data_IF_107398625824
#
_entry.id   IF_107398625824
#
_cell.length_a   1.000
_cell.length_b   1.000
_cell.length_c   1.000
_cell.angle_alpha   90.00
_cell.angle_beta   90.00
_cell.angle_gamma   90.00
#
_symmetry.space_group_name_H-M   'P 1'
#
loop_
_entity.id
_entity.type
_entity.pdbx_description
1 polymer ?
#
# COMPACT_ATOMS: atom_id res chain seq x y z
N UNK A 1 -0.90 6.10 -6.45
CA UNK A 1 -0.67 4.76 -5.19
C UNK A 1 0.14 5.40 -4.32
N UNK A 2 -0.64 4.85 -2.95
CA UNK A 2 -0.28 5.74 -1.89
C UNK A 2 0.88 4.47 -1.20
N UNK A 3 2.34 4.50 -0.59
CA UNK A 3 2.87 3.38 -0.18
C UNK A 3 2.83 3.48 1.95
N UNK A 4 3.73 2.49 2.42
CA UNK A 4 3.45 2.60 3.83
C UNK A 4 4.96 1.84 3.96
N UNK A 5 5.48 2.44 4.83
CA UNK A 5 6.63 0.98 5.18
C UNK A 5 6.50 0.40 6.56
N UNK A 6 7.25 -0.66 6.06
CA UNK A 6 6.64 -1.89 7.40
C UNK A 6 7.28 -1.53 8.84
N UNK A 7 8.82 -1.15 8.11
CA UNK A 7 9.55 -0.95 9.15
C UNK A 7 9.28 0.26 9.91
N UNK A 8 9.22 1.69 9.81
CA UNK A 8 8.99 2.62 10.93
C UNK A 8 7.18 3.04 10.55
N UNK A 9 6.14 2.55 9.94
CA UNK A 9 4.96 2.64 9.34
C UNK A 9 4.72 3.97 8.75
N UNK A 10 5.81 4.45 8.33
CA UNK A 10 5.59 6.08 7.64
C UNK A 10 4.83 5.87 6.26
N UNK A 11 3.92 6.77 6.05
CA UNK A 11 2.87 6.70 5.16
C UNK A 11 3.01 7.90 4.08
N UNK A 12 3.45 7.66 2.71
CA UNK A 12 3.83 8.95 1.76
C UNK A 12 3.05 8.36 0.45
N UNK A 13 3.12 9.21 -0.70
CA UNK A 13 3.01 8.94 -2.01
C UNK A 13 3.79 9.97 -2.75
N UNK A 14 4.86 8.83 -3.40
CA UNK A 14 5.50 9.59 -4.63
C UNK A 14 4.83 10.17 -5.67
N UNK A 15 5.60 11.48 -5.74
CA UNK A 15 5.24 12.32 -7.30
C UNK A 15 5.30 11.61 -8.31
N UNK A 16 6.39 10.30 -8.12
CA UNK A 16 6.54 9.83 -9.65
C UNK A 16 5.74 8.84 -10.19
N UNK A 17 5.82 8.13 -11.08
CA UNK A 17 5.28 7.04 -11.81
C UNK A 17 6.33 5.84 -11.28
N UNK A 18 7.88 6.34 -11.08
CA UNK A 18 8.29 5.44 -10.38
C UNK A 18 8.37 4.45 -9.02
N UNK A 19 8.78 3.46 -9.04
CA UNK A 19 7.96 2.10 -7.63
C UNK A 19 9.09 2.84 -6.61
N UNK A 20 8.61 3.71 -5.51
CA UNK A 20 9.70 3.56 -4.40
C UNK A 20 10.44 2.48 -4.07
N UNK A 21 11.81 2.13 -3.85
CA UNK A 21 12.28 1.18 -3.44
C UNK A 21 13.05 1.43 -1.72
N UNK A 22 12.91 2.66 -1.48
CA UNK A 22 13.04 2.92 0.10
C UNK A 22 11.93 3.91 0.57
N UNK A 23 11.78 3.63 1.84
CA UNK A 23 11.13 4.72 3.29
C UNK A 23 11.83 5.61 2.68
N UNK A 24 11.14 7.06 2.47
CA UNK A 24 12.09 8.57 2.81
C UNK A 24 12.70 8.96 4.13
N UNK A 25 11.92 8.14 5.00
CA UNK A 25 11.89 8.81 6.52
C UNK A 25 13.05 8.20 7.21
N UNK A 26 12.90 6.22 7.03
CA UNK A 26 14.01 5.74 8.10
C UNK A 26 14.83 4.94 6.92
N UNK A 27 14.93 5.25 5.57
CA UNK A 27 15.41 4.59 4.46
C UNK A 27 15.48 3.10 4.43
N UNK A 28 14.70 2.29 4.76
CA UNK A 28 14.21 0.44 5.19
C UNK A 28 14.19 0.59 3.84
N UNK A 29 14.60 -0.58 3.14
CA UNK A 29 14.10 -1.31 1.69
C UNK A 29 12.21 -1.87 1.98
N UNK A 30 11.59 -1.83 3.57
CA UNK A 30 10.36 -2.80 3.43
C UNK A 30 9.45 -1.95 3.39
N UNK A 31 8.73 -1.63 1.97
CA UNK A 31 7.54 -0.47 1.72
C UNK A 31 6.62 -1.90 1.09
N UNK A 32 5.71 -1.43 1.31
CA UNK A 32 4.17 -1.96 0.53
C UNK A 32 3.57 -0.74 -0.19
N UNK A 33 2.84 -0.73 -1.08
CA UNK A 33 1.50 -0.28 -1.05
C UNK A 33 0.64 -0.39 -0.43
N UNK A 34 0.34 1.03 0.03
CA UNK A 34 -0.90 1.04 1.13
C UNK A 34 -1.95 1.06 0.33
N UNK A 35 -2.79 -0.37 0.56
CA UNK A 35 -4.41 -0.81 0.15
C UNK A 35 -4.75 0.36 0.41
N UNK A 36 -5.77 1.03 -0.01
CA UNK A 36 -7.07 1.63 0.18
C UNK A 36 -8.18 1.46 0.93
N UNK A 37 -8.89 1.66 1.68
CA UNK A 37 -10.68 1.42 1.48
C UNK A 37 -11.06 0.57 0.17
N UNK A 38 -11.20 1.61 -0.52
CA UNK A 38 -11.71 0.87 -1.88
C UNK A 38 -11.02 -0.24 -2.36
N UNK A 39 -9.72 -0.51 -2.68
CA UNK A 39 -9.64 -1.74 -2.82
C UNK A 39 -9.69 -2.95 -2.19
N UNK A 40 -9.68 -2.78 -0.64
CA UNK A 40 -10.28 -3.64 0.20
C UNK A 40 -11.69 -3.92 0.00
N UNK A 41 -12.49 -2.93 -0.60
CA UNK A 41 -13.82 -2.96 -0.13
C UNK A 41 -14.17 -3.97 -2.13
N UNK A 42 -13.62 -3.60 -2.95
CA UNK A 42 -13.69 -4.24 -4.06
C UNK A 42 -13.24 -5.79 -4.13
N UNK A 43 -12.51 -6.06 -3.07
CA UNK A 43 -12.01 -7.46 -2.74
C UNK A 43 -13.24 -8.39 -1.95
N UNK A 44 -13.65 -7.75 -1.14
CA UNK A 44 -14.79 -8.08 -0.08
C UNK A 44 -16.03 -8.38 -1.03
N UNK A 45 -16.45 -7.90 -1.83
CA UNK A 45 -17.57 -8.05 -2.76
C UNK A 45 -17.51 -9.23 -4.33
N UNK A 46 -16.04 -9.93 -3.38
CA UNK A 46 -15.95 -11.87 -4.28
C UNK A 46 -15.84 -12.62 -3.27
N UNK A 47 -16.58 -12.53 -2.23
CA UNK A 47 -17.61 -13.42 -1.09
C UNK A 47 -19.05 -13.69 -2.07
N UNK A 48 -18.66 -15.12 -2.96
CA UNK A 48 -19.87 -16.01 -3.43
C UNK A 48 -20.45 -16.49 -2.28
N UNK A 49 -21.78 -15.95 -2.23
CA UNK A 49 -22.57 -16.75 -1.05
C UNK A 49 -22.63 -18.06 -2.23
N UNK A 50 -22.58 -19.38 -1.75
CA UNK A 50 -22.90 -20.04 -2.78
C UNK A 50 -24.44 -20.72 -2.32
N UNK A 51 -25.01 -20.43 -3.09
CA UNK A 51 -26.65 -20.69 -2.82
C UNK A 51 -27.00 -22.14 -2.57
#
# INVERSE_FOLDING_TARGET
MKYRCLDCGYKFQPKTTRQPNRCPFCSSPSIRPAETAQDLLNSVGKRQIPE
#
